data_IF_315659838042
#
_entry.id   IF_315659838042
#
_cell.length_a   1.000
_cell.length_b   1.000
_cell.length_c   1.000
_cell.angle_alpha   90.00
_cell.angle_beta   90.00
_cell.angle_gamma   90.00
#
_symmetry.space_group_name_H-M   'P 1'
#
loop_
_entity.id
_entity.type
_entity.pdbx_description
1 polymer ?
#
# COMPACT_ATOMS: atom_id res chain seq x y z
N UNK A 1 -30.08 48.76 -11.52
CA UNK A 1 -28.28 49.32 -11.38
C UNK A 1 -28.32 48.30 -10.42
N UNK A 2 -27.07 47.37 -10.88
CA UNK A 2 -26.68 46.40 -10.84
C UNK A 2 -25.25 47.02 -9.54
N UNK A 3 -25.44 45.99 -8.52
CA UNK A 3 -23.99 46.07 -7.52
C UNK A 3 -24.13 44.26 -7.16
N UNK A 4 -23.31 43.88 -8.03
CA UNK A 4 -22.59 42.28 -8.20
C UNK A 4 -21.46 42.47 -6.15
N UNK A 5 -22.09 41.69 -5.46
CA UNK A 5 -21.24 41.53 -4.31
C UNK A 5 -20.28 40.74 -4.85
N UNK A 6 -18.79 40.81 -4.79
CA UNK A 6 -17.72 40.25 -5.09
C UNK A 6 -17.41 39.07 -4.13
N UNK A 7 -16.64 37.92 -4.65
CA UNK A 7 -16.45 36.58 -4.20
C UNK A 7 -15.33 36.83 -3.80
N UNK A 8 -15.05 36.63 -2.30
CA UNK A 8 -14.01 36.25 -1.82
C UNK A 8 -13.44 34.71 -1.93
N UNK A 9 -12.65 34.14 -3.25
CA UNK A 9 -12.18 32.77 -3.03
C UNK A 9 -11.17 32.99 -1.78
N UNK A 10 -11.46 31.58 -1.12
CA UNK A 10 -10.67 31.24 0.11
C UNK A 10 -10.09 30.49 -0.55
N UNK A 11 -8.42 30.97 -0.87
CA UNK A 11 -7.26 29.61 -1.54
C UNK A 11 -7.09 28.34 -0.47
N UNK A 12 -7.26 27.44 -0.73
CA UNK A 12 -6.95 26.27 0.05
C UNK A 12 -5.03 26.71 0.59
N UNK A 13 -5.25 26.48 1.66
CA UNK A 13 -4.02 26.57 2.68
C UNK A 13 -3.54 25.26 2.28
N UNK A 14 -1.72 25.91 1.71
CA UNK A 14 -0.96 24.69 1.48
C UNK A 14 -0.54 24.11 2.74
N UNK A 15 -0.86 23.19 2.80
CA UNK A 15 -0.61 22.45 4.73
C UNK A 15 1.10 22.45 4.49
N UNK A 16 1.74 23.33 5.14
CA UNK A 16 3.05 23.34 5.14
C UNK A 16 3.41 21.58 6.08
N UNK A 17 4.78 21.10 5.49
CA UNK A 17 5.35 20.55 6.66
C UNK A 17 5.12 19.06 6.93
N UNK A 18 5.39 18.23 5.94
CA UNK A 18 5.30 16.62 5.85
C UNK A 18 7.05 16.61 5.77
N UNK A 19 7.11 16.30 7.57
CA UNK A 19 8.84 15.83 7.76
C UNK A 19 8.90 13.94 7.38
N UNK A 20 9.76 13.83 6.65
CA UNK A 20 10.15 12.80 6.08
C UNK A 20 9.87 11.61 6.93
N UNK A 21 10.51 12.19 8.51
CA UNK A 21 10.99 10.96 9.53
C UNK A 21 9.67 10.64 10.45
N UNK A 22 8.38 10.81 9.92
CA UNK A 22 7.55 10.38 11.01
C UNK A 22 6.39 9.69 10.98
N UNK A 23 6.50 9.02 9.59
CA UNK A 23 5.62 8.28 8.79
C UNK A 23 5.43 6.88 10.18
N UNK A 24 6.50 6.14 10.13
CA UNK A 24 6.43 5.14 11.21
C UNK A 24 5.69 5.46 12.64
N UNK A 25 5.88 6.92 12.56
CA UNK A 25 5.34 7.30 14.23
C UNK A 25 3.78 7.45 14.13
N UNK A 26 2.98 7.99 13.03
CA UNK A 26 1.57 8.08 13.01
C UNK A 26 1.11 6.68 12.36
N UNK A 27 1.43 5.62 12.29
CA UNK A 27 0.96 4.16 12.36
C UNK A 27 0.70 4.40 10.60
N UNK A 28 0.00 2.77 10.73
CA UNK A 28 -0.24 2.02 8.98
C UNK A 28 -1.39 3.30 8.15
N UNK A 29 -0.39 3.75 7.17
CA UNK A 29 -1.30 4.47 6.41
C UNK A 29 -2.15 3.75 5.75
N UNK A 30 -3.52 4.36 4.97
CA UNK A 30 -4.31 3.47 4.48
C UNK A 30 -4.22 3.51 3.02
N UNK A 31 -4.51 2.61 2.33
CA UNK A 31 -4.02 2.75 1.20
C UNK A 31 -5.33 1.67 0.23
N UNK A 32 -5.32 2.53 -1.23
CA UNK A 32 -6.30 1.69 -2.15
C UNK A 32 -5.67 0.27 -2.98
N UNK A 33 -6.73 -0.56 -2.65
CA UNK A 33 -7.01 -1.79 -3.35
C UNK A 33 -5.70 -1.97 -4.75
N UNK A 34 -6.06 -0.63 -5.83
CA UNK A 34 -5.34 -0.27 -6.77
C UNK A 34 -4.05 -0.32 -6.72
N UNK A 35 -3.63 0.16 -5.67
CA UNK A 35 -2.29 0.87 -5.30
C UNK A 35 -1.43 -0.36 -5.18
N UNK A 36 -2.18 -1.32 -3.82
CA UNK A 36 -1.63 -2.67 -3.54
C UNK A 36 -1.23 -3.57 -4.82
N UNK A 37 -2.60 -3.88 -5.11
CA UNK A 37 -2.62 -4.76 -6.64
C UNK A 37 -1.09 -4.16 -7.70
N UNK A 38 -1.27 -2.89 -7.76
CA UNK A 38 0.14 -2.39 -8.37
C UNK A 38 1.42 -2.19 -8.07
N UNK A 39 1.59 -2.34 -6.63
CA UNK A 39 3.34 -2.66 -5.94
C UNK A 39 3.10 -3.93 -6.37
N UNK A 40 2.14 -5.39 -5.79
CA UNK A 40 2.25 -6.29 -5.85
C UNK A 40 2.70 -6.65 -7.27
N UNK A 41 2.33 -6.72 -8.54
CA UNK A 41 2.61 -6.74 -9.78
C UNK A 41 3.57 -6.15 -10.46
N UNK A 42 4.31 -5.20 -9.71
CA UNK A 42 5.60 -4.51 -10.24
C UNK A 42 6.75 -5.38 -9.24
N UNK A 43 6.81 -5.79 -8.24
CA UNK A 43 7.68 -6.39 -7.52
C UNK A 43 7.62 -7.73 -7.90
N UNK A 44 6.51 -8.45 -8.49
CA UNK A 44 6.38 -9.86 -8.65
C UNK A 44 7.12 -10.18 -9.97
N UNK A 45 6.79 -8.93 -11.15
CA UNK A 45 7.77 -9.14 -12.46
C UNK A 45 9.24 -8.81 -12.18
N UNK A 46 9.79 -7.50 -11.69
CA UNK A 46 10.90 -7.44 -11.02
C UNK A 46 11.61 -9.04 -10.87
N UNK A 47 10.97 -9.42 -9.40
CA UNK A 47 11.70 -10.41 -8.74
C UNK A 47 11.78 -12.32 -9.88
N UNK A 48 11.06 -12.20 -10.71
CA UNK A 48 11.31 -13.12 -11.75
C UNK A 48 11.95 -12.58 -12.82
N UNK A 49 12.09 -11.55 -13.03
CA UNK A 49 13.13 -10.65 -13.87
C UNK A 49 14.97 -11.07 -13.02
N UNK A 50 15.00 -10.53 -12.08
CA UNK A 50 16.27 -10.76 -11.73
C UNK A 50 16.51 -12.26 -11.08
N UNK A 51 15.51 -12.91 -10.71
CA UNK A 51 16.25 -14.53 -9.85
C UNK A 51 16.54 -15.58 -11.36
N UNK A 52 17.57 -15.79 -10.74
CA UNK A 52 18.50 -17.27 -11.81
C UNK A 52 18.08 -18.25 -11.54
N UNK A 53 17.36 -18.48 -10.18
CA UNK A 53 16.82 -19.63 -9.58
C UNK A 53 15.13 -19.36 -10.60
N UNK A 54 15.22 -20.67 -11.99
CA UNK A 54 13.97 -21.06 -12.51
C UNK A 54 13.18 -22.03 -11.86
N UNK A 55 12.90 -21.21 -10.70
CA UNK A 55 11.14 -21.79 -10.12
C UNK A 55 10.20 -20.97 -10.79
N UNK A 56 9.44 -21.92 -11.55
CA UNK A 56 8.36 -21.40 -13.07
C UNK A 56 7.72 -20.81 -11.74
N UNK A 57 7.38 -19.83 -11.21
CA UNK A 57 6.82 -18.64 -10.66
C UNK A 57 5.66 -18.80 -11.80
N UNK A 58 4.74 -19.54 -11.82
CA UNK A 58 3.18 -19.10 -12.65
C UNK A 58 2.94 -18.31 -11.88
N UNK A 59 2.85 -17.00 -12.94
CA UNK A 59 2.27 -15.72 -12.02
C UNK A 59 1.02 -15.86 -11.76
N UNK A 60 0.62 -15.55 -10.37
CA UNK A 60 -0.60 -15.32 -9.50
C UNK A 60 -1.40 -15.17 -10.16
N UNK A 61 -2.59 -15.59 -10.74
CA UNK A 61 -3.64 -15.22 -11.16
C UNK A 61 -4.30 -14.16 -10.19
N UNK A 62 -5.34 -13.04 -10.91
CA UNK A 62 -5.91 -12.23 -10.29
C UNK A 62 -6.91 -12.78 -9.20
N UNK A 63 -7.56 -14.22 -9.66
CA UNK A 63 -8.25 -14.57 -8.68
C UNK A 63 -7.83 -14.66 -7.35
N UNK A 64 -6.62 -15.69 -7.04
CA UNK A 64 -5.40 -16.00 -6.56
C UNK A 64 -5.14 -14.68 -5.60
N UNK A 65 -4.74 -13.35 -5.90
CA UNK A 65 -4.25 -12.75 -5.37
C UNK A 65 -5.45 -12.01 -4.60
N UNK A 66 -6.70 -12.06 -5.00
CA UNK A 66 -7.65 -11.48 -4.21
C UNK A 66 -8.14 -12.37 -3.09
N UNK A 67 -7.78 -13.87 -3.47
CA UNK A 67 -7.98 -15.01 -2.23
C UNK A 67 -7.22 -14.79 -1.57
N UNK A 68 -5.76 -14.20 -1.86
CA UNK A 68 -4.52 -14.09 -0.53
C UNK A 68 -4.54 -13.22 0.21
N UNK A 69 -5.12 -11.68 -0.10
CA UNK A 69 -5.70 -10.83 0.34
C UNK A 69 -7.09 -11.01 1.13
N UNK A 70 -7.88 -11.82 1.22
CA UNK A 70 -9.07 -12.15 2.02
C UNK A 70 -8.73 -13.30 3.07
N UNK A 71 -7.52 -13.83 2.95
CA UNK A 71 -7.23 -14.63 3.59
C UNK A 71 -6.53 -13.76 4.95
N UNK A 72 -5.66 -12.93 3.80
CA UNK A 72 -4.81 -11.82 5.18
C UNK A 72 -5.78 -10.76 6.44
N UNK A 73 -6.96 -10.41 5.20
CA UNK A 73 -8.02 -9.71 6.26
C UNK A 73 -8.16 -10.89 7.34
N UNK A 74 -8.72 -11.95 6.56
CA UNK A 74 -9.38 -13.00 7.49
C UNK A 74 -8.79 -13.12 9.06
N UNK A 75 -6.79 -13.59 8.84
CA UNK A 75 -6.33 -13.63 9.73
C UNK A 75 -5.88 -12.28 10.77
N UNK A 76 -6.29 -11.34 10.04
CA UNK A 76 -6.09 -10.10 11.29
C UNK A 76 -4.88 -9.51 10.61
N UNK A 77 -3.89 -9.86 9.84
CA UNK A 77 -2.64 -8.93 9.20
C UNK A 77 -3.37 -8.51 8.10
N UNK A 78 -3.99 -7.77 7.73
CA UNK A 78 -4.56 -6.81 7.14
C UNK A 78 -6.34 -6.49 7.88
N UNK A 79 -7.09 -5.20 7.36
CA UNK A 79 -7.86 -4.18 7.45
C UNK A 79 -8.70 -3.40 6.58
N UNK A 80 -10.05 -4.44 6.48
CA UNK A 80 -10.52 -3.19 5.54
C UNK A 80 -11.10 -2.19 5.93
N UNK A 81 -11.02 -1.11 5.90
CA UNK A 81 -11.37 0.42 6.10
C UNK A 81 -12.71 0.89 5.37
N UNK A 82 -12.65 0.51 4.07
CA UNK A 82 -14.24 0.71 3.53
C UNK A 82 -15.07 -0.03 3.94
N UNK A 83 -16.46 0.37 3.98
CA UNK A 83 -17.33 -0.43 3.77
C UNK A 83 -17.69 -1.49 3.13
N UNK A 84 -18.05 -3.26 3.39
CA UNK A 84 -18.29 -4.05 3.32
C UNK A 84 -18.71 -4.47 1.45
N UNK A 85 -19.82 -3.60 1.69
CA UNK A 85 -20.58 -3.64 0.15
C UNK A 85 -20.20 -3.03 -0.70
N UNK A 86 -19.27 -1.81 -0.53
CA UNK A 86 -18.67 -1.60 -1.84
C UNK A 86 -17.96 -2.01 -2.32
N UNK A 87 -17.89 -2.56 -3.47
CA UNK A 87 -16.74 -3.57 -4.44
C UNK A 87 -16.13 -2.68 -5.06
N UNK A 88 -16.10 -0.97 -5.30
CA UNK A 88 -15.05 0.09 -6.08
C UNK A 88 -14.54 0.58 -4.94
N UNK A 89 -13.06 1.15 -5.30
CA UNK A 89 -12.28 1.64 -4.05
C UNK A 89 -12.17 1.36 -2.82
N UNK A 90 -11.76 0.12 -2.61
CA UNK A 90 -11.51 -0.59 -1.42
C UNK A 90 -10.53 0.09 -1.41
N UNK A 91 -10.52 0.01 0.44
CA UNK A 91 -9.24 0.55 0.91
C UNK A 91 -8.63 -0.03 2.25
N UNK A 92 -7.58 -0.30 2.51
CA UNK A 92 -7.13 -1.61 3.06
C UNK A 92 -5.94 -0.52 4.53
N UNK A 93 -5.78 -1.70 5.36
CA UNK A 93 -4.66 -0.75 6.36
C UNK A 93 -4.05 -2.20 6.59
N UNK A 94 -2.58 -1.83 6.92
CA UNK A 94 -1.51 -3.28 7.05
C UNK A 94 -1.63 -3.09 8.54
N UNK A 95 -2.01 -4.24 9.52
CA UNK A 95 -1.63 -4.50 10.97
C UNK A 95 -0.28 -5.42 11.19
N UNK A 96 0.06 -6.22 10.08
CA UNK A 96 1.59 -6.56 10.44
C UNK A 96 2.36 -5.86 10.98
N UNK A 97 3.31 -6.66 11.99
CA UNK A 97 4.28 -5.61 12.68
C UNK A 97 5.67 -5.82 11.85
N UNK A 98 6.40 -5.12 12.09
CA UNK A 98 7.51 -4.87 11.42
C UNK A 98 8.46 -5.83 11.14
N UNK A 99 8.47 -6.92 12.70
CA UNK A 99 9.31 -8.29 12.85
C UNK A 99 8.66 -9.26 11.86
N UNK A 100 7.60 -9.36 11.48
CA UNK A 100 6.82 -10.41 10.83
C UNK A 100 7.12 -10.16 9.48
N UNK A 101 7.13 -8.76 8.84
CA UNK A 101 7.34 -8.25 7.47
C UNK A 101 9.12 -8.57 7.26
N UNK A 102 9.98 -8.69 8.21
CA UNK A 102 11.33 -8.69 8.23
C UNK A 102 11.87 -10.19 8.03
N UNK A 103 10.83 -10.82 9.02
CA UNK A 103 11.29 -12.53 8.73
C UNK A 103 10.45 -13.44 7.67
N UNK A 104 9.76 -12.53 7.14
CA UNK A 104 8.75 -13.19 5.94
C UNK A 104 9.98 -12.76 5.04
N UNK A 105 10.27 -11.75 4.85
CA UNK A 105 11.01 -10.61 3.47
C UNK A 105 12.59 -12.05 3.84
N UNK A 106 13.07 -12.00 4.89
CA UNK A 106 14.17 -12.94 5.03
C UNK A 106 13.91 -14.46 4.46
N UNK A 107 12.78 -15.00 5.02
CA UNK A 107 12.35 -16.28 4.90
C UNK A 107 12.31 -16.61 2.63
N UNK A 108 12.02 -15.51 2.03
CA UNK A 108 11.82 -14.84 1.03
C UNK A 108 13.00 -14.48 0.02
N UNK A 109 14.08 -14.67 0.41
CA UNK A 109 15.32 -13.97 0.30
C UNK A 109 14.88 -12.36 -0.66
N UNK A 110 13.66 -12.00 0.27
CA UNK A 110 13.49 -10.36 -0.43
C UNK A 110 14.16 -9.26 0.17
N UNK A 111 14.63 -8.62 -0.82
CA UNK A 111 15.39 -7.15 -0.05
C UNK A 111 14.65 -5.78 0.38
N UNK A 112 13.58 -6.50 1.37
CA UNK A 112 12.91 -5.14 1.80
C UNK A 112 13.38 -3.73 2.05
N UNK A 113 14.34 -3.70 2.29
CA UNK A 113 15.44 -2.48 2.66
C UNK A 113 15.04 -1.45 1.56
N UNK A 114 15.32 -2.26 0.57
CA UNK A 114 15.69 -1.03 -0.37
C UNK A 114 14.45 0.05 -0.85
N UNK A 115 13.17 -0.90 -0.36
CA UNK A 115 12.11 0.19 -0.96
C UNK A 115 11.36 0.34 0.46
N UNK A 116 12.23 0.53 1.62
CA UNK A 116 11.82 1.91 2.60
C UNK A 116 12.81 2.92 2.44
N UNK A 117 12.10 4.37 2.92
CA UNK A 117 12.66 5.55 2.68
C UNK A 117 13.38 5.63 3.96
N UNK A 118 14.70 4.54 3.99
CA UNK A 118 15.51 5.05 4.99
C UNK A 118 16.29 6.01 4.88
N UNK A 119 16.25 6.74 5.04
CA UNK A 119 17.15 8.18 5.30
C UNK A 119 17.23 8.59 6.46
N UNK A 120 18.34 7.46 6.97
CA UNK A 120 19.30 8.47 8.07
C UNK A 120 19.88 9.70 8.32
#
# INVERSE_FOLDING_TARGET
MKKRKRQRVAEPAKSSGQNPNNQLQIGPKIFSHQRLSAIYFSLALEYTSTSSQSVELNPETREEVFTHIATLLRIKLMQQVSATQVLDNIKYRCLATWELVQDAAKSLHFPVDMYLNNHL
#
